data_IF_155391763792
#
_entry.id   IF_155391763792
#
_cell.length_a   1.000
_cell.length_b   1.000
_cell.length_c   1.000
_cell.angle_alpha   90.00
_cell.angle_beta   90.00
_cell.angle_gamma   90.00
#
_symmetry.space_group_name_H-M   'P 1'
#
loop_
_entity.id
_entity.type
_entity.pdbx_description
1 polymer ?
#
# COMPACT_ATOMS: atom_id res chain seq x y z
N UNK A 1 -11.19 -4.60 5.44
CA UNK A 1 -12.09 -3.72 6.60
C UNK A 1 -11.46 -2.04 6.83
N UNK A 2 -12.12 -1.28 6.72
CA UNK A 2 -11.51 -0.26 6.56
C UNK A 2 -11.85 0.55 8.33
N UNK A 3 -10.28 1.50 8.39
CA UNK A 3 -10.26 1.66 9.59
C UNK A 3 -10.05 4.00 9.38
N UNK A 4 -9.65 4.03 11.04
CA UNK A 4 -9.74 5.69 10.88
C UNK A 4 -8.66 5.96 11.58
N UNK A 5 -7.83 6.67 10.72
CA UNK A 5 -6.52 7.67 11.21
C UNK A 5 -6.13 9.11 10.79
N UNK A 6 -5.06 10.11 11.47
CA UNK A 6 -4.79 11.31 10.72
C UNK A 6 -3.32 10.75 10.10
N UNK A 7 -2.90 11.24 9.20
CA UNK A 7 -2.19 11.15 8.61
C UNK A 7 -0.94 11.86 8.29
N UNK A 8 -1.23 13.32 8.22
CA UNK A 8 -0.69 14.55 8.18
C UNK A 8 -0.39 14.44 6.73
N UNK A 9 0.53 14.92 5.95
CA UNK A 9 0.23 15.43 4.26
C UNK A 9 1.21 14.36 3.81
N UNK A 10 0.51 13.05 3.86
CA UNK A 10 1.00 11.79 3.45
C UNK A 10 1.44 11.72 1.95
N UNK A 11 0.28 12.11 0.86
CA UNK A 11 0.22 12.34 -0.48
C UNK A 11 1.48 13.04 -1.02
N UNK A 12 2.74 13.94 0.01
CA UNK A 12 3.45 14.59 -0.61
C UNK A 12 4.93 14.17 0.64
N UNK A 13 4.88 13.60 1.70
CA UNK A 13 5.49 12.78 2.51
C UNK A 13 6.71 11.56 1.38
N UNK A 14 7.63 11.97 1.35
CA UNK A 14 8.84 11.00 0.29
C UNK A 14 9.11 9.89 1.05
N UNK A 15 8.98 9.46 2.53
CA UNK A 15 8.96 8.60 3.14
C UNK A 15 7.90 7.54 2.28
N UNK A 16 6.40 8.22 2.08
CA UNK A 16 5.80 7.26 1.54
C UNK A 16 6.23 6.73 0.38
N UNK A 17 5.27 5.73 -0.23
CA UNK A 17 5.09 5.13 -1.45
C UNK A 17 3.50 6.04 -1.86
N UNK A 18 3.74 6.68 -3.10
CA UNK A 18 2.84 7.13 -3.47
C UNK A 18 2.25 7.42 -4.92
N UNK A 19 1.05 6.41 -5.23
CA UNK A 19 0.72 6.37 -6.81
C UNK A 19 -0.84 6.79 -6.95
N UNK A 20 -0.39 7.92 -7.87
CA UNK A 20 -2.09 8.51 -7.77
C UNK A 20 -2.96 8.78 -6.56
N UNK A 21 -3.86 8.23 -6.63
CA UNK A 21 -4.35 8.32 -5.63
C UNK A 21 -4.16 7.29 -4.29
N UNK A 22 -3.14 6.59 -4.38
CA UNK A 22 -3.15 5.31 -3.31
C UNK A 22 -1.90 5.90 -2.69
N UNK A 23 -1.55 6.11 -1.11
CA UNK A 23 -0.21 5.78 -0.54
C UNK A 23 -0.11 4.72 0.14
N UNK A 24 0.96 3.96 0.08
CA UNK A 24 1.41 3.09 1.50
C UNK A 24 2.24 4.00 2.22
N UNK A 25 2.04 4.45 3.28
CA UNK A 25 2.82 5.22 4.46
C UNK A 25 3.41 4.14 5.02
N UNK A 26 4.92 4.94 5.37
CA UNK A 26 6.25 4.75 5.08
C UNK A 26 6.50 3.66 4.12
N UNK A 27 5.61 3.60 2.90
CA UNK A 27 6.28 2.75 2.13
C UNK A 27 7.46 2.58 1.63
N UNK A 28 8.28 3.68 1.31
CA UNK A 28 9.66 4.28 1.05
C UNK A 28 10.54 3.53 2.18
N UNK A 29 10.59 3.58 3.41
CA UNK A 29 11.44 3.38 4.73
C UNK A 29 11.85 2.06 4.66
N UNK A 30 12.59 2.15 5.16
CA UNK A 30 13.75 0.97 5.20
C UNK A 30 12.88 0.05 6.63
N UNK A 31 12.60 -1.15 6.13
CA UNK A 31 12.13 -2.04 7.57
C UNK A 31 13.41 -2.64 8.58
N UNK A 32 13.88 -2.56 9.49
CA UNK A 32 14.58 -3.43 9.97
C UNK A 32 14.47 -5.27 9.54
N UNK A 33 15.45 -5.66 9.11
CA UNK A 33 15.58 -7.31 8.65
C UNK A 33 14.97 -8.25 9.86
N UNK A 34 15.20 -7.78 10.94
CA UNK A 34 14.85 -8.91 12.21
C UNK A 34 13.50 -8.31 12.52
N UNK A 35 12.86 -7.68 12.10
CA UNK A 35 11.21 -6.65 12.74
C UNK A 35 10.46 -7.95 11.26
N UNK A 36 11.30 -8.16 9.65
CA UNK A 36 10.28 -8.96 8.49
C UNK A 36 11.06 -10.30 8.71
N UNK A 37 12.09 -10.33 9.45
CA UNK A 37 12.07 -11.59 10.39
C UNK A 37 10.93 -12.45 10.86
N UNK A 38 10.92 -11.76 11.88
CA UNK A 38 9.90 -11.66 12.88
C UNK A 38 7.85 -11.57 12.78
N UNK A 39 7.52 -10.69 11.97
CA UNK A 39 6.54 -10.94 11.55
C UNK A 39 6.32 -11.16 9.94
N UNK A 40 7.23 -12.28 9.39
CA UNK A 40 6.99 -12.22 7.71
C UNK A 40 6.80 -11.27 6.84
N UNK A 41 7.39 -10.05 7.10
CA UNK A 41 6.58 -9.16 6.50
C UNK A 41 6.87 -7.65 6.97
N UNK A 42 6.55 -6.36 6.77
CA UNK A 42 5.90 -5.24 7.18
C UNK A 42 4.43 -4.47 7.12
N UNK A 43 3.88 -3.81 8.14
CA UNK A 43 2.64 -3.39 8.47
C UNK A 43 2.67 -1.79 7.58
N UNK A 44 1.57 -1.60 7.01
CA UNK A 44 1.95 -0.48 6.01
C UNK A 44 0.16 -0.07 6.16
N UNK A 45 -0.08 1.39 6.76
CA UNK A 45 -1.47 2.10 6.31
C UNK A 45 -1.51 1.90 4.69
N UNK A 46 -2.52 1.72 4.34
CA UNK A 46 -2.70 2.05 2.79
C UNK A 46 -4.18 2.90 2.56
N UNK A 47 -3.69 4.00 2.15
CA UNK A 47 -5.21 5.42 1.77
C UNK A 47 -5.44 5.39 0.29
N UNK A 48 -6.16 5.71 0.52
CA UNK A 48 -6.65 6.32 -0.70
C UNK A 48 -7.57 7.13 -0.76
N UNK A 49 -7.72 8.46 -1.98
CA UNK A 49 -8.42 9.53 -2.09
C UNK A 49 -9.64 9.08 -2.22
N UNK A 50 -10.59 9.60 -1.33
CA UNK A 50 -11.89 9.66 -1.72
C UNK A 50 -12.39 9.26 -3.59
N UNK A 51 -13.83 8.74 -3.75
CA UNK A 51 -14.11 8.32 -4.70
C UNK A 51 -12.96 7.26 -5.75
N UNK A 52 -11.77 7.02 -5.02
CA UNK A 52 -11.51 6.32 -6.18
C UNK A 52 -11.63 5.04 -5.46
N UNK A 53 -10.94 3.91 -6.60
CA UNK A 53 -10.97 2.21 -6.16
C UNK A 53 -9.59 2.41 -6.74
N UNK A 54 -8.60 1.34 -6.05
CA UNK A 54 -7.46 1.29 -6.64
C UNK A 54 -7.08 -0.17 -6.36
N UNK A 55 -6.25 -1.11 -7.31
CA UNK A 55 -6.20 -2.00 -7.33
C UNK A 55 -4.53 -2.37 -7.35
N UNK A 56 -4.54 -3.21 -6.01
CA UNK A 56 -2.79 -3.30 -6.20
C UNK A 56 -2.59 -5.13 -6.51
N UNK A 57 -1.41 -5.39 -7.42
CA UNK A 57 -1.61 -6.65 -7.70
C UNK A 57 0.21 -7.34 -7.15
N UNK A 58 0.38 -7.80 -6.64
CA UNK A 58 1.95 -8.37 -6.76
C UNK A 58 2.13 -9.05 -7.98
N UNK A 59 3.55 -9.17 -8.78
CA UNK A 59 3.58 -9.63 -9.72
C UNK A 59 3.84 -10.93 -10.28
N UNK A 60 3.29 -11.77 -11.17
CA UNK A 60 3.39 -13.45 -10.98
C UNK A 60 4.51 -14.12 -10.69
N UNK A 61 6.08 -13.26 -11.02
CA UNK A 61 7.48 -13.61 -10.64
C UNK A 61 7.53 -13.86 -8.96
N UNK A 62 6.80 -12.64 -8.57
CA UNK A 62 7.00 -12.50 -6.99
C UNK A 62 6.39 -13.34 -5.77
N UNK A 63 4.90 -13.70 -6.87
CA UNK A 63 3.75 -14.35 -5.63
C UNK A 63 4.42 -15.75 -5.29
N UNK A 64 5.23 -16.05 -5.69
CA UNK A 64 5.66 -17.30 -4.37
C UNK A 64 6.60 -17.37 -3.24
N UNK A 65 6.84 -15.44 -2.76
CA UNK A 65 7.74 -15.06 -1.54
C UNK A 65 7.14 -14.10 -1.32
N UNK A 66 5.63 -13.42 -2.38
CA UNK A 66 5.55 -11.66 -1.44
C UNK A 66 4.03 -12.35 -1.41
N UNK A 67 3.00 -11.33 -0.70
CA UNK A 67 1.82 -10.99 -0.86
C UNK A 67 0.94 -10.09 -0.24
N UNK A 68 -0.07 -9.91 0.17
CA UNK A 68 -0.63 -8.72 0.62
C UNK A 68 -2.14 -9.55 1.58
N UNK A 69 -1.89 -9.13 2.94
CA UNK A 69 -2.75 -8.59 3.55
C UNK A 69 -3.67 -7.97 4.30
N UNK A 70 -4.69 -7.62 3.69
CA UNK A 70 -6.05 -6.14 4.12
C UNK A 70 -7.10 -6.55 4.63
N UNK A 71 -7.11 -7.35 5.09
CA UNK A 71 -8.84 -8.03 6.12
C UNK A 71 -8.90 -9.04 6.69
N UNK A 72 -9.31 -10.30 6.77
CA UNK A 72 -9.59 -11.38 7.94
C UNK A 72 -8.23 -12.39 7.63
N UNK A 73 -7.03 -11.84 7.52
CA UNK A 73 -5.91 -12.30 8.21
C UNK A 73 -5.39 -13.76 6.32
N UNK A 74 -6.00 -13.54 5.63
CA UNK A 74 -5.61 -14.15 4.27
C UNK A 74 -4.82 -13.54 3.78
N UNK A 75 -3.78 -14.22 2.94
CA UNK A 75 -2.91 -13.73 1.80
C UNK A 75 -3.29 -13.13 0.37
N UNK A 76 -3.41 -12.76 -0.07
CA UNK A 76 -3.71 -12.57 -1.22
C UNK A 76 -2.72 -11.60 -2.19
N UNK A 77 -2.40 -12.12 -3.83
CA UNK A 77 -1.65 -11.58 -4.23
C UNK A 77 -2.43 -10.01 -5.17
N UNK A 78 -3.74 -9.91 -4.91
CA UNK A 78 -4.57 -8.61 -5.51
C UNK A 78 -5.58 -8.47 -4.85
N UNK A 79 -5.36 -7.42 -4.34
CA UNK A 79 -6.46 -6.44 -3.38
C UNK A 79 -6.76 -5.31 -4.28
N UNK A 80 -8.29 -5.27 -4.19
CA UNK A 80 -9.13 -3.96 -4.69
C UNK A 80 -9.22 -2.95 -3.39
N UNK A 81 -8.78 -1.78 -3.43
CA UNK A 81 -9.33 -0.94 -2.31
C UNK A 81 -10.19 0.28 -2.63
N UNK A 82 -11.48 0.46 -2.65
CA UNK A 82 -12.68 1.16 -2.66
C UNK A 82 -12.83 1.73 -1.77
N UNK A 83 -12.53 3.49 -1.53
CA UNK A 83 -12.78 3.96 -1.29
C UNK A 83 -14.26 4.76 -1.15
N UNK A 84 -14.67 5.94 -0.10
CA UNK A 84 -15.76 6.09 0.13
C UNK A 84 -15.88 6.55 -0.81
N UNK A 85 -17.22 7.25 -1.03
CA UNK A 85 -17.61 8.33 -2.31
C UNK A 85 -17.31 10.07 -1.79
N UNK A 86 -17.15 10.48 -3.01
CA UNK A 86 -17.39 12.04 -2.35
C UNK A 86 -18.27 12.42 -1.85
N UNK A 87 -18.58 13.68 -1.05
CA UNK A 87 -19.51 13.90 -0.18
C UNK A 87 -19.95 13.40 0.74
N UNK A 88 -19.41 11.89 1.18
CA UNK A 88 -20.04 11.43 2.24
C UNK A 88 -19.74 11.68 3.35
N UNK A 89 -20.57 12.52 4.21
CA UNK A 89 -19.89 13.17 5.35
C UNK A 89 -20.50 12.25 6.50
N UNK A 90 -18.91 11.21 6.60
CA UNK A 90 -18.93 10.62 7.92
C UNK A 90 -18.05 11.53 9.18
N UNK A 91 -18.82 11.57 10.39
CA UNK A 91 -18.10 12.34 11.38
C UNK A 91 -16.62 11.60 11.39
N UNK A 92 -16.07 10.45 11.15
CA UNK A 92 -14.67 10.21 11.50
C UNK A 92 -14.16 9.79 10.17
N UNK A 93 -14.03 11.07 9.20
CA UNK A 93 -13.26 10.70 8.07
C UNK A 93 -11.59 10.57 8.56
N UNK A 94 -10.80 9.51 8.11
CA UNK A 94 -9.29 9.91 7.83
C UNK A 94 -9.03 10.52 7.26
N UNK A 95 -7.51 11.36 7.26
CA UNK A 95 -7.16 12.68 6.56
C UNK A 95 -6.11 12.34 6.51
N UNK A 96 -5.20 12.72 5.27
CA UNK A 96 -4.35 12.88 4.92
C UNK A 96 -3.43 13.93 4.27
N UNK A 97 -3.96 15.21 4.48
CA UNK A 97 -3.98 16.85 3.84
C UNK A 97 -5.21 16.89 3.17
N UNK A 98 -6.34 15.92 3.21
CA UNK A 98 -7.44 16.00 2.69
C UNK A 98 -7.91 14.47 3.12
N UNK A 99 -9.41 14.52 2.75
CA UNK A 99 -10.25 13.25 3.28
C UNK A 99 -9.68 12.10 2.14
N UNK A 100 -9.89 10.90 2.76
CA UNK A 100 -9.57 9.79 2.43
C UNK A 100 -9.95 8.24 3.10
N UNK A 101 -9.97 7.26 2.59
CA UNK A 101 -10.24 5.81 3.02
C UNK A 101 -9.14 5.37 3.63
N UNK A 102 -9.23 4.61 4.55
CA UNK A 102 -7.91 4.09 5.25
C UNK A 102 -8.07 2.36 5.92
N UNK A 103 -6.68 1.64 4.98
CA UNK A 103 -6.68 0.51 5.46
C UNK A 103 -5.86 -0.19 6.39
N UNK A 104 -5.79 -1.03 7.80
CA UNK A 104 -4.25 -1.62 8.10
C UNK A 104 -4.36 -3.04 7.75
N UNK A 105 -2.99 -3.06 6.87
CA UNK A 105 -2.84 -4.34 6.45
C UNK A 105 -1.22 -4.60 6.36
N UNK A 106 -0.22 -5.73 6.05
CA UNK A 106 0.93 -5.99 6.32
C UNK A 106 1.18 -6.32 4.42
N UNK A 107 2.44 -6.24 4.21
CA UNK A 107 3.28 -6.39 2.64
C UNK A 107 4.25 -7.46 3.21
N UNK A 108 3.91 -8.97 3.05
CA UNK A 108 4.10 -10.02 3.40
C UNK A 108 5.59 -9.88 2.40
N UNK A 109 6.21 -11.05 2.91
CA UNK A 109 7.93 -11.50 2.13
C UNK A 109 8.51 -12.75 2.97
N UNK A 110 9.13 -13.37 2.27
CA UNK A 110 10.02 -14.07 2.58
C UNK A 110 11.26 -14.06 2.68
N UNK A 111 11.50 -13.17 2.02
CA UNK A 111 12.73 -12.53 1.72
C UNK A 111 13.06 -10.33 2.10
N UNK A 112 13.97 -10.04 3.13
CA UNK A 112 14.14 -8.17 3.00
C UNK A 112 14.20 -7.84 1.37
N UNK A 113 13.48 -6.66 1.20
CA UNK A 113 13.91 -6.07 0.51
C UNK A 113 12.60 -5.54 -0.46
N UNK A 114 12.68 -4.54 -1.75
CA UNK A 114 11.72 -4.42 -2.43
C UNK A 114 10.62 -4.76 -2.93
N UNK A 115 9.28 -4.97 -2.91
CA UNK A 115 8.42 -5.90 -3.50
C UNK A 115 8.13 -4.48 -5.08
N UNK A 116 8.04 -5.48 -5.69
CA UNK A 116 7.13 -5.11 -6.86
C UNK A 116 5.75 -4.97 -6.92
N UNK A 117 5.52 -3.87 -7.12
CA UNK A 117 3.79 -3.55 -7.48
C UNK A 117 3.02 -3.43 -9.13
N UNK A 118 1.80 -3.65 -9.19
CA UNK A 118 0.92 -3.72 -9.97
C UNK A 118 0.30 -2.80 -9.71
N UNK A 119 -0.04 -1.50 -9.99
CA UNK A 119 -1.20 -0.74 -9.42
C UNK A 119 -1.97 0.11 -10.40
N UNK A 120 -3.23 -0.26 -10.25
CA UNK A 120 -4.02 -0.32 -11.09
C UNK A 120 -5.14 0.61 -10.58
N UNK A 121 -5.46 2.50 -11.28
CA UNK A 121 -6.12 3.25 -10.31
C UNK A 121 -7.74 3.35 -11.55
N UNK A 122 -8.26 3.59 -10.70
CA UNK A 122 -9.74 3.43 -11.26
C UNK A 122 -10.00 2.26 -11.99
N UNK A 123 -10.71 3.11 -13.63
CA UNK A 123 -10.50 2.41 -15.22
C UNK A 123 -9.60 2.18 -15.79
N UNK A 124 -8.10 2.35 -15.12
CA UNK A 124 -6.94 2.24 -15.98
C UNK A 124 -6.00 1.24 -16.54
N UNK A 125 -6.50 0.96 -17.98
CA UNK A 125 -6.16 -0.66 -18.36
C UNK A 125 -4.54 -1.26 -17.88
N UNK A 126 -3.99 -0.22 -18.05
CA UNK A 126 -2.29 -0.27 -17.61
C UNK A 126 -2.16 -0.26 -16.24
N UNK A 127 -0.95 -1.22 -15.83
CA UNK A 127 -0.72 -0.44 -14.40
C UNK A 127 0.47 0.45 -14.30
N UNK A 128 0.62 0.91 -13.30
CA UNK A 128 1.26 1.88 -12.82
C UNK A 128 2.38 1.01 -11.78
N UNK A 129 3.54 0.99 -12.06
CA UNK A 129 4.77 -0.11 -11.39
C UNK A 129 5.12 1.10 -10.42
N UNK A 130 5.16 0.12 -9.33
CA UNK A 130 5.94 0.69 -8.07
C UNK A 130 6.45 -0.36 -7.38
N UNK A 131 7.45 0.14 -6.31
CA UNK A 131 8.04 -1.20 -5.61
C UNK A 131 7.61 -0.72 -3.70
N UNK A 132 7.38 -1.37 -3.04
CA UNK A 132 7.85 -0.82 -1.64
C UNK A 132 9.00 -1.80 -0.94
N UNK A 133 9.53 -1.32 -0.05
CA UNK A 133 10.06 -1.18 0.57
C UNK A 133 9.80 -2.40 1.83
N UNK A 134 10.15 -3.10 1.60
CA UNK A 134 9.84 -4.23 3.01
C UNK A 134 10.65 -5.04 3.45
N UNK A 135 12.22 -4.07 3.73
CA UNK A 135 13.58 -4.72 4.66
C UNK A 135 14.74 -3.50 4.27
N UNK A 136 15.99 -4.09 4.52
CA UNK A 136 17.18 -3.23 4.14
C UNK A 136 17.06 -3.64 2.63
N UNK A 137 17.92 -2.18 1.75
CA UNK A 137 17.96 -2.01 0.47
C UNK A 137 17.11 -1.04 -0.12
N UNK A 138 17.82 -0.18 -0.86
CA UNK A 138 17.21 0.74 -2.10
C UNK A 138 15.83 0.23 -2.62
N UNK A 139 14.74 0.79 -2.93
CA UNK A 139 13.86 0.59 -3.93
C UNK A 139 14.73 1.23 -5.40
N UNK A 140 15.30 0.89 -5.95
CA UNK A 140 15.71 1.54 -7.75
C UNK A 140 14.73 0.92 -8.20
N UNK A 141 13.49 2.11 -8.87
CA UNK A 141 12.59 1.95 -9.91
C UNK A 141 13.00 1.10 -10.79
N UNK A 142 11.73 -0.12 -10.87
CA UNK A 142 12.13 -0.70 -11.98
C UNK A 142 11.39 -0.32 -13.43
N UNK A 143 12.73 0.18 -13.94
CA UNK A 143 12.17 0.52 -15.41
C UNK A 143 13.65 -0.29 -15.88
N UNK A 144 12.79 -1.46 -16.18
CA UNK A 144 13.01 -2.06 -17.39
C UNK A 144 12.50 -3.11 -18.72
#
# INVERSE_FOLDING_TARGET
>A
MQSWGQFGQAFTDPRNLVVGPLVFAGGNVTTPAATVQAHGGSKYPVLVKLGHAVTVQIPEEVRRTAGLVYGPGRIAHTITFVACPRGEKKSNTSSAGGPVTFWSGFVMTRSPGCIPLDVYVDDESSPRHAAVTVGPGPCENADS
#
